data_IF_480342750175
#
_entry.id   IF_480342750175
#
_cell.length_a   1.000
_cell.length_b   1.000
_cell.length_c   1.000
_cell.angle_alpha   90.00
_cell.angle_beta   90.00
_cell.angle_gamma   90.00
#
_symmetry.space_group_name_H-M   'P 1'
#
loop_
_entity.id
_entity.type
_entity.pdbx_description
1 polymer ?
#
# COMPACT_ATOMS: atom_id res chain seq x y z
N UNK A 1 -3.67 13.04 -10.69
CA UNK A 1 -4.11 12.37 -12.48
C UNK A 1 -5.10 12.20 -12.27
N UNK A 2 -5.69 12.82 -13.68
CA UNK A 2 -7.20 12.31 -13.98
C UNK A 2 -7.27 11.10 -14.90
N UNK A 3 -7.04 10.21 -14.22
CA UNK A 3 -6.96 8.47 -15.26
C UNK A 3 -8.41 7.74 -15.31
N UNK A 4 -8.69 7.38 -16.40
CA UNK A 4 -10.24 7.04 -16.85
C UNK A 4 -10.43 5.50 -16.02
N UNK A 5 -11.32 5.17 -15.60
CA UNK A 5 -11.25 4.12 -14.92
C UNK A 5 -11.05 2.91 -16.32
N UNK A 6 -11.26 3.40 -17.61
CA UNK A 6 -10.81 2.30 -18.40
C UNK A 6 -9.80 1.87 -18.54
N UNK A 7 -8.72 3.11 -18.42
CA UNK A 7 -7.52 2.89 -18.27
C UNK A 7 -6.38 2.14 -17.18
N UNK A 8 -7.29 2.63 -15.85
CA UNK A 8 -6.89 2.01 -14.82
C UNK A 8 -7.75 0.42 -14.26
N UNK A 9 -8.21 -0.41 -15.12
CA UNK A 9 -8.91 -1.84 -15.31
C UNK A 9 -8.01 -2.13 -16.17
N UNK A 10 -7.53 -1.86 -17.39
CA UNK A 10 -6.57 -1.94 -18.34
C UNK A 10 -5.43 -2.62 -17.62
N UNK A 11 -4.89 -1.56 -16.96
CA UNK A 11 -3.49 -1.70 -15.78
C UNK A 11 -3.23 -2.75 -15.17
N UNK A 12 -4.71 -2.87 -14.46
CA UNK A 12 -4.68 -3.71 -13.13
C UNK A 12 -5.22 -5.06 -13.87
N UNK A 13 -5.64 -5.39 -15.27
CA UNK A 13 -5.48 -6.64 -15.91
C UNK A 13 -3.89 -7.07 -16.28
N UNK A 14 -3.32 -6.12 -16.71
CA UNK A 14 -1.52 -6.19 -17.02
C UNK A 14 -0.92 -6.84 -16.02
N UNK A 15 -1.03 -6.54 -14.64
CA UNK A 15 -0.82 -6.97 -13.54
C UNK A 15 -1.18 -8.02 -12.94
N UNK A 16 -2.78 -8.17 -12.86
CA UNK A 16 -3.40 -9.53 -12.61
C UNK A 16 -2.79 -10.80 -13.36
N UNK A 17 -2.25 -10.67 -15.11
CA UNK A 17 -2.30 -12.34 -15.72
C UNK A 17 -1.12 -11.75 -15.57
N UNK A 18 -0.44 -11.21 -14.98
CA UNK A 18 1.23 -10.59 -15.75
C UNK A 18 2.32 -11.80 -15.40
N UNK A 19 2.87 -12.42 -15.75
CA UNK A 19 3.69 -13.82 -15.17
C UNK A 19 4.65 -13.32 -13.58
N UNK A 20 5.15 -12.00 -14.22
CA UNK A 20 6.45 -10.92 -13.43
C UNK A 20 5.63 -10.38 -12.30
N UNK A 21 4.01 -10.54 -11.81
CA UNK A 21 3.61 -10.04 -11.03
C UNK A 21 3.21 -10.80 -9.79
N UNK A 22 3.06 -10.77 -8.60
CA UNK A 22 2.40 -11.82 -7.54
C UNK A 22 1.86 -11.60 -7.04
N UNK A 23 0.74 -11.81 -6.90
CA UNK A 23 -0.80 -11.20 -5.99
C UNK A 23 -0.42 -11.67 -4.40
N UNK A 24 -0.67 -10.80 -3.83
CA UNK A 24 -0.22 -10.65 -2.68
C UNK A 24 -1.79 -10.69 -2.19
N UNK A 25 -2.16 -11.46 -1.07
CA UNK A 25 -3.22 -10.94 -0.08
C UNK A 25 -2.91 -10.37 1.13
N UNK A 26 -3.07 -9.93 2.07
CA UNK A 26 -3.49 -9.38 3.23
C UNK A 26 -4.03 -10.62 4.32
N UNK A 27 -3.16 -11.20 5.32
CA UNK A 27 -3.79 -11.77 6.77
C UNK A 27 -4.10 -11.44 8.15
N UNK A 28 -4.35 -12.16 8.59
CA UNK A 28 -5.05 -11.69 10.06
C UNK A 28 -3.98 -10.82 10.60
N UNK A 29 -2.94 -10.74 10.57
CA UNK A 29 -1.89 -10.17 10.91
C UNK A 29 -1.68 -8.58 10.39
N UNK A 30 -1.88 -8.46 9.61
CA UNK A 30 -1.99 -7.24 8.50
C UNK A 30 -3.10 -6.29 8.87
N UNK A 31 -4.27 -7.08 9.21
CA UNK A 31 -5.73 -6.47 9.16
C UNK A 31 -5.92 -5.96 10.60
N UNK A 32 -5.07 -6.95 11.75
CA UNK A 32 -4.90 -6.51 13.16
C UNK A 32 -3.93 -5.58 13.71
N UNK A 33 -2.75 -5.28 12.87
CA UNK A 33 -2.29 -4.18 13.09
C UNK A 33 -2.70 -3.23 12.43
N UNK A 34 -3.60 -2.90 11.48
CA UNK A 34 -4.16 -1.86 10.83
C UNK A 34 -4.95 -1.66 11.92
N UNK A 35 -5.70 -2.29 12.20
CA UNK A 35 -6.77 -1.77 13.07
C UNK A 35 -6.38 -1.13 14.58
N UNK A 36 -5.62 -1.89 14.89
CA UNK A 36 -4.71 -1.33 16.40
C UNK A 36 -4.15 0.02 15.89
N UNK A 37 -3.11 -0.04 15.06
CA UNK A 37 -2.64 1.37 14.77
C UNK A 37 -3.55 2.46 14.48
N UNK A 38 -5.05 2.48 13.56
CA UNK A 38 -5.79 3.35 13.08
C UNK A 38 -6.41 3.66 14.77
N UNK A 39 -6.68 3.01 16.02
CA UNK A 39 -7.49 3.34 17.19
C UNK A 39 -6.42 4.06 17.84
N UNK A 40 -4.98 3.21 18.11
CA UNK A 40 -3.85 4.17 19.18
C UNK A 40 -3.72 5.70 18.37
N UNK A 41 -3.64 5.84 16.94
CA UNK A 41 -3.79 7.16 16.74
C UNK A 41 -4.64 7.58 16.58
N UNK A 42 -5.68 7.33 16.67
CA UNK A 42 -6.84 8.28 16.60
C UNK A 42 -6.85 8.55 15.11
N UNK A 43 -6.92 7.48 14.47
CA UNK A 43 -7.23 7.89 12.70
C UNK A 43 -8.11 7.52 12.68
N UNK A 44 -9.22 8.49 11.06
CA UNK A 44 -10.48 7.74 10.13
C UNK A 44 -10.02 6.83 9.95
N UNK A 45 -10.97 5.65 9.86
CA UNK A 45 -11.29 4.62 10.00
C UNK A 45 -11.07 4.16 8.10
N UNK A 46 -11.25 5.58 7.17
CA UNK A 46 -10.33 5.91 5.38
C UNK A 46 -9.05 5.55 5.42
N UNK A 47 -7.91 5.65 6.57
CA UNK A 47 -6.99 5.26 6.40
C UNK A 47 -6.65 3.34 6.73
N UNK A 48 -7.81 2.60 6.82
CA UNK A 48 -7.19 1.46 6.79
C UNK A 48 -6.74 0.69 5.88
N UNK A 49 -7.08 0.79 4.70
CA UNK A 49 -6.15 0.22 3.42
C UNK A 49 -4.83 1.02 3.38
N UNK A 50 -4.49 2.34 3.72
CA UNK A 50 -3.41 2.18 4.09
C UNK A 50 -2.62 1.51 4.65
N UNK A 51 -2.92 1.15 5.81
CA UNK A 51 -2.39 0.63 6.83
C UNK A 51 -1.86 -1.03 6.64
N UNK A 52 -2.87 -1.37 6.13
CA UNK A 52 -3.23 -2.65 5.47
C UNK A 52 -1.89 -2.74 4.58
N UNK A 53 -1.72 -2.02 3.41
CA UNK A 53 -0.74 -2.17 2.67
C UNK A 53 0.74 -1.84 3.20
N UNK A 54 0.45 -0.70 4.14
CA UNK A 54 1.52 -0.78 4.98
C UNK A 54 2.34 -1.79 5.95
N UNK A 55 1.62 -2.25 6.51
CA UNK A 55 1.90 -3.82 7.14
C UNK A 55 2.51 -4.77 6.40
N UNK A 56 1.57 -5.12 4.93
CA UNK A 56 2.06 -5.95 4.23
C UNK A 56 3.67 -6.05 3.77
N UNK A 57 3.66 -4.77 3.18
CA UNK A 57 5.31 -3.88 3.13
C UNK A 57 6.13 -4.14 4.19
N UNK A 58 5.97 -4.19 5.13
CA UNK A 58 6.88 -4.37 6.16
C UNK A 58 7.24 -5.96 6.16
N UNK A 59 6.10 -6.55 7.17
CA UNK A 59 6.08 -7.97 7.02
C UNK A 59 6.70 -8.50 5.88
N UNK A 60 6.63 -8.34 4.70
CA UNK A 60 7.37 -8.77 3.60
C UNK A 60 8.97 -8.08 3.37
N UNK A 61 9.10 -7.13 3.60
CA UNK A 61 10.46 -6.30 3.27
C UNK A 61 10.01 -5.91 2.08
N UNK A 62 8.89 -5.34 1.56
CA UNK A 62 9.01 -5.06 0.08
C UNK A 62 8.98 -3.37 0.25
N UNK A 63 9.21 -3.11 -0.63
CA UNK A 63 9.46 -1.65 -1.31
C UNK A 63 8.50 -1.27 -1.53
N UNK A 64 8.07 -0.19 -1.27
CA UNK A 64 6.61 0.83 -1.97
C UNK A 64 6.79 1.78 -3.17
N UNK A 65 6.17 1.33 -4.17
CA UNK A 65 6.10 2.45 -5.60
C UNK A 65 4.86 3.03 -5.35
N UNK A 66 4.88 3.99 -4.76
CA UNK A 66 3.98 5.14 -4.84
C UNK A 66 4.21 6.62 -5.13
N UNK A 67 3.16 7.44 -5.84
CA UNK A 67 3.20 8.66 -5.77
C UNK A 67 2.42 9.67 -4.90
N UNK A 68 1.68 8.73 -3.83
CA UNK A 68 0.86 9.62 -2.59
C UNK A 68 1.49 10.17 -2.08
N UNK A 69 2.01 11.08 -1.37
CA UNK A 69 3.07 11.76 -0.73
C UNK A 69 2.78 11.78 0.51
N UNK A 70 1.50 11.36 1.51
CA UNK A 70 0.95 11.09 2.69
C UNK A 70 1.40 9.70 2.62
N UNK A 71 1.63 8.90 2.04
CA UNK A 71 1.85 7.28 2.40
C UNK A 71 3.09 7.17 2.25
N UNK A 72 3.77 8.03 1.10
CA UNK A 72 5.24 8.13 1.36
C UNK A 72 5.98 8.25 2.85
N UNK A 73 5.33 9.15 2.99
CA UNK A 73 5.75 9.89 4.57
C UNK A 73 5.50 8.90 5.59
N UNK A 74 4.61 8.13 5.51
CA UNK A 74 4.20 6.67 6.60
C UNK A 74 5.21 5.59 6.36
N UNK A 75 5.21 5.18 5.36
CA UNK A 75 6.46 3.68 5.26
C UNK A 75 7.70 4.48 4.84
N UNK A 76 8.12 5.70 5.01
CA UNK A 76 9.42 6.05 5.63
C UNK A 76 9.44 5.88 6.99
N UNK A 77 8.69 6.55 7.77
CA UNK A 77 8.73 6.68 9.04
C UNK A 77 8.34 4.82 9.57
N UNK A 78 8.50 3.88 9.20
CA UNK A 78 7.89 2.85 9.26
C UNK A 78 9.29 2.06 9.17
N UNK A 79 10.38 3.05 8.21
CA UNK A 79 11.66 2.47 7.83
C UNK A 79 11.70 1.60 6.60
N UNK A 80 10.66 1.60 5.60
CA UNK A 80 10.39 1.52 4.69
C UNK A 80 11.04 1.94 2.81
N UNK A 81 11.45 0.92 2.17
CA UNK A 81 12.51 1.87 0.96
C UNK A 81 10.90 2.06 0.08
N UNK A 82 10.92 3.67 -0.44
CA UNK A 82 10.08 3.84 -1.22
C UNK A 82 10.29 4.18 -2.53
N UNK A 83 9.92 4.41 -3.57
CA UNK A 83 10.13 4.51 -5.12
C UNK A 83 8.56 5.12 -5.73
N UNK A 84 9.39 6.07 -6.85
CA UNK A 84 10.59 6.74 -6.94
C UNK A 84 10.82 7.56 -5.94
N UNK A 85 12.01 8.02 -5.91
CA UNK A 85 12.92 8.75 -4.25
C UNK A 85 12.27 9.90 -4.20
N UNK A 86 11.70 10.58 -5.61
CA UNK A 86 11.21 12.28 -5.55
C UNK A 86 9.85 11.89 -6.43
N UNK A 87 9.18 12.85 -6.26
CA UNK A 87 7.54 12.80 -6.85
C UNK A 87 7.25 14.07 -6.76
#
# INVERSE_FOLDING_TARGET
MNVSPADAREKLLEYLLGEKCTIVKEGADEIQWAISTIAEEGLSLSRFNDKVLLSVAMRRNALLATFDVKLRRQATKLGLRVVPETV
#
